data_IF_632564095988
#
_entry.id   IF_632564095988
#
_cell.length_a   1.000
_cell.length_b   1.000
_cell.length_c   1.000
_cell.angle_alpha   90.00
_cell.angle_beta   90.00
_cell.angle_gamma   90.00
#
_symmetry.space_group_name_H-M   'P 1'
#
loop_
_entity.id
_entity.type
_entity.pdbx_description
1 polymer ?
#
# COMPACT_ATOMS: atom_id res chain seq x y z
N UNK A 1 -56.02 -35.05 40.14
CA UNK A 1 -57.55 -34.95 39.66
C UNK A 1 -57.49 -35.00 38.07
N UNK A 2 -57.14 -36.16 36.72
CA UNK A 2 -57.22 -35.77 35.77
C UNK A 2 -58.36 -36.33 35.05
N UNK A 3 -58.96 -35.63 34.12
CA UNK A 3 -59.79 -36.46 32.92
C UNK A 3 -59.69 -36.00 31.42
N UNK A 4 -58.92 -36.57 31.03
CA UNK A 4 -59.43 -37.31 29.31
C UNK A 4 -60.87 -36.42 28.91
N UNK A 5 -61.17 -36.81 27.62
CA UNK A 5 -60.71 -36.46 25.82
C UNK A 5 -61.20 -36.25 25.41
N UNK A 6 -61.49 -35.65 24.04
CA UNK A 6 -62.56 -35.78 23.04
C UNK A 6 -61.92 -34.73 21.68
N UNK A 7 -61.44 -35.56 20.64
CA UNK A 7 -61.04 -35.43 19.89
C UNK A 7 -62.07 -35.20 18.55
N UNK A 8 -62.29 -33.83 17.80
CA UNK A 8 -61.99 -34.14 15.79
C UNK A 8 -62.01 -32.87 15.15
N UNK A 9 -61.75 -33.09 14.35
CA UNK A 9 -60.96 -31.23 12.98
C UNK A 9 -62.02 -30.55 12.71
N UNK A 10 -62.01 -29.80 11.96
CA UNK A 10 -61.81 -29.10 10.73
C UNK A 10 -61.98 -27.61 10.60
N UNK A 11 -61.11 -27.10 9.50
CA UNK A 11 -61.28 -25.82 9.04
C UNK A 11 -61.20 -24.52 10.26
N UNK A 12 -60.50 -23.90 9.12
CA UNK A 12 -60.04 -22.80 8.48
C UNK A 12 -59.27 -21.74 8.84
N UNK A 13 -58.27 -22.02 7.37
CA UNK A 13 -57.06 -20.51 6.82
C UNK A 13 -57.12 -19.23 8.01
N UNK A 14 -55.69 -18.94 8.43
CA UNK A 14 -54.54 -18.78 7.31
C UNK A 14 -54.77 -17.36 7.06
N UNK A 15 -54.00 -16.53 7.68
CA UNK A 15 -53.83 -15.08 7.31
C UNK A 15 -51.98 -14.70 7.31
N UNK A 16 -51.21 -15.11 6.25
CA UNK A 16 -50.11 -14.86 5.47
C UNK A 16 -50.28 -13.46 5.71
N UNK A 17 -48.96 -12.96 6.46
CA UNK A 17 -48.28 -11.25 5.81
C UNK A 17 -47.62 -11.72 4.69
N UNK A 18 -48.13 -11.64 3.71
CA UNK A 18 -47.82 -11.86 2.39
C UNK A 18 -46.64 -10.70 2.47
N UNK A 19 -45.41 -10.40 2.33
CA UNK A 19 -44.46 -8.88 1.95
C UNK A 19 -45.02 -8.54 0.28
N UNK A 20 -45.73 -8.19 -0.07
CA UNK A 20 -46.52 -8.17 -1.24
C UNK A 20 -45.22 -6.76 -1.76
N UNK A 21 -44.28 -7.26 -1.91
CA UNK A 21 -43.60 -5.50 -2.61
C UNK A 21 -44.24 -5.36 -3.98
N UNK A 22 -44.76 -4.18 -4.17
CA UNK A 22 -45.50 -3.43 -5.00
C UNK A 22 -44.92 -4.17 -6.29
N UNK A 23 -45.48 -5.00 -7.42
CA UNK A 23 -45.42 -4.96 -8.74
C UNK A 23 -44.38 -4.14 -9.67
N UNK A 24 -44.44 -2.65 -9.08
CA UNK A 24 -43.99 -1.78 -9.98
C UNK A 24 -42.85 -1.27 -9.27
N UNK A 25 -42.39 -1.77 -8.06
CA UNK A 25 -40.91 -1.46 -7.62
C UNK A 25 -40.05 -2.57 -8.21
N UNK A 26 -40.90 -3.90 -8.32
CA UNK A 26 -39.69 -4.84 -8.92
C UNK A 26 -39.79 -4.97 -9.94
N UNK A 27 -40.61 -4.56 -11.15
CA UNK A 27 -40.38 -3.94 -12.36
C UNK A 27 -39.61 -2.71 -12.62
N UNK A 28 -38.93 -1.90 -11.83
CA UNK A 28 -38.33 -0.89 -11.53
C UNK A 28 -37.14 -1.17 -11.16
N UNK A 29 -36.99 -2.13 -10.51
CA UNK A 29 -35.65 -2.72 -9.61
C UNK A 29 -35.02 -3.72 -10.95
N UNK A 30 -35.59 -4.17 -11.81
CA UNK A 30 -35.61 -5.08 -12.89
C UNK A 30 -34.77 -4.01 -14.22
N UNK A 31 -35.18 -2.93 -13.90
CA UNK A 31 -35.58 -2.31 -15.11
C UNK A 31 -33.74 -1.36 -14.85
N UNK A 32 -33.82 -0.80 -13.49
CA UNK A 32 -32.90 -0.63 -13.16
C UNK A 32 -31.16 -1.41 -12.97
N UNK A 33 -31.53 -2.82 -12.70
CA UNK A 33 -30.49 -3.45 -12.63
C UNK A 33 -30.01 -4.01 -14.16
N UNK A 34 -30.78 -4.34 -15.10
CA UNK A 34 -30.73 -4.07 -16.52
C UNK A 34 -30.20 -3.23 -17.40
N UNK A 35 -30.22 -1.59 -17.03
CA UNK A 35 -29.22 -0.47 -17.30
C UNK A 35 -28.52 -0.76 -16.94
N UNK A 36 -27.97 -0.71 -15.48
CA UNK A 36 -26.59 -1.25 -14.63
C UNK A 36 -26.02 -2.09 -15.55
N UNK A 37 -26.30 -3.26 -15.98
CA UNK A 37 -25.91 -3.94 -16.52
C UNK A 37 -25.32 -4.37 -18.22
N UNK A 38 -26.33 -3.28 -18.79
CA UNK A 38 -26.24 -2.87 -20.08
C UNK A 38 -24.85 -2.03 -19.76
N UNK A 39 -24.63 -1.05 -19.12
CA UNK A 39 -23.99 -0.01 -19.50
C UNK A 39 -22.19 -0.56 -18.84
N UNK A 40 -22.43 -1.44 -18.43
CA UNK A 40 -21.70 -1.94 -17.80
C UNK A 40 -20.80 -3.20 -19.27
N UNK A 41 -21.98 -3.79 -19.67
CA UNK A 41 -21.90 -5.00 -20.75
C UNK A 41 -20.79 -4.07 -22.02
N UNK A 42 -21.65 -2.98 -22.38
CA UNK A 42 -21.00 -1.56 -23.42
C UNK A 42 -19.70 -1.15 -22.68
N UNK A 43 -19.15 -0.84 -21.72
CA UNK A 43 -17.82 -0.01 -21.20
C UNK A 43 -16.94 -1.48 -21.23
N UNK A 44 -17.40 -3.11 -20.84
CA UNK A 44 -16.58 -3.88 -20.99
C UNK A 44 -16.44 -4.13 -22.11
N UNK A 45 -16.78 -4.13 -23.42
CA UNK A 45 -16.81 -4.31 -24.70
C UNK A 45 -15.75 -3.33 -25.49
N UNK A 46 -16.19 -2.07 -25.04
CA UNK A 46 -14.80 -0.87 -25.50
C UNK A 46 -13.73 -0.93 -24.73
N UNK A 47 -13.61 -1.81 -23.39
CA UNK A 47 -12.12 -1.46 -23.02
C UNK A 47 -11.42 -3.26 -23.64
N UNK A 48 -11.89 -4.08 -24.01
CA UNK A 48 -11.72 -5.19 -24.65
C UNK A 48 -11.34 -4.72 -26.45
N UNK A 49 -12.06 -4.10 -26.89
CA UNK A 49 -11.64 -3.48 -28.37
C UNK A 49 -10.67 -2.31 -28.60
N UNK A 50 -10.44 -1.53 -27.32
CA UNK A 50 -9.53 -0.61 -27.49
C UNK A 50 -7.87 -1.47 -26.72
N UNK A 51 -7.72 -2.73 -26.49
CA UNK A 51 -6.61 -3.70 -25.86
C UNK A 51 -6.81 -4.68 -26.84
N UNK A 52 -7.13 -4.72 -27.83
CA UNK A 52 -7.17 -5.92 -29.19
C UNK A 52 -6.71 -5.09 -30.16
N UNK A 53 -6.74 -3.95 -30.41
CA UNK A 53 -6.25 -3.16 -31.36
C UNK A 53 -4.64 -3.00 -31.75
N UNK A 54 -4.02 -3.33 -32.36
CA UNK A 54 -2.59 -3.58 -33.02
C UNK A 54 -2.30 -2.11 -32.93
N UNK A 55 -1.00 -2.14 -32.27
CA UNK A 55 -0.21 -0.43 -32.00
C UNK A 55 0.56 -0.45 -33.21
N UNK A 56 0.70 0.36 -33.48
CA UNK A 56 2.34 0.74 -34.37
C UNK A 56 3.35 1.05 -33.42
N UNK A 57 4.46 1.03 -33.82
CA UNK A 57 5.79 1.12 -33.45
C UNK A 57 5.86 2.53 -32.32
N UNK A 58 5.76 3.36 -33.26
CA UNK A 58 5.32 4.81 -32.52
C UNK A 58 4.60 5.07 -31.79
N UNK A 59 3.22 4.01 -31.65
CA UNK A 59 2.44 4.24 -30.17
C UNK A 59 3.46 3.81 -29.07
N UNK A 60 3.33 2.36 -29.50
CA UNK A 60 4.04 1.46 -28.43
C UNK A 60 4.97 2.00 -27.84
N UNK A 61 6.09 2.70 -28.66
CA UNK A 61 7.17 3.81 -27.87
C UNK A 61 6.21 4.41 -27.18
N UNK A 62 5.36 5.27 -27.71
CA UNK A 62 4.91 6.83 -26.88
C UNK A 62 4.72 6.03 -25.68
N UNK A 63 3.34 4.72 -25.64
CA UNK A 63 3.23 4.41 -24.40
C UNK A 63 4.18 3.79 -23.45
N UNK A 64 5.22 3.31 -23.76
CA UNK A 64 6.48 2.78 -22.90
C UNK A 64 7.23 4.22 -22.50
N UNK A 65 7.46 4.87 -22.43
CA UNK A 65 8.13 6.14 -22.48
C UNK A 65 7.13 7.08 -21.42
N UNK A 66 5.63 7.20 -21.76
CA UNK A 66 4.44 7.53 -20.96
C UNK A 66 4.94 6.40 -19.23
N UNK A 67 4.71 5.18 -19.31
CA UNK A 67 4.71 4.26 -18.71
C UNK A 67 6.11 4.05 -17.98
N UNK A 68 7.09 4.63 -18.90
CA UNK A 68 7.98 4.53 -17.81
C UNK A 68 8.65 6.00 -17.07
N UNK A 69 8.01 7.00 -17.41
CA UNK A 69 7.93 8.30 -16.38
C UNK A 69 7.01 8.17 -15.35
N UNK A 70 5.76 7.54 -15.58
CA UNK A 70 5.02 6.84 -14.32
C UNK A 70 5.61 5.96 -13.25
N UNK A 71 6.26 5.41 -13.61
CA UNK A 71 6.79 3.75 -13.36
C UNK A 71 7.49 4.04 -12.22
N UNK A 72 8.54 4.69 -13.25
CA UNK A 72 10.41 5.44 -12.36
C UNK A 72 10.02 5.52 -10.64
N UNK A 73 9.31 6.27 -10.17
CA UNK A 73 9.19 6.60 -8.58
C UNK A 73 8.83 5.12 -8.34
N UNK A 74 7.72 4.10 -8.54
CA UNK A 74 7.36 3.17 -8.11
C UNK A 74 7.93 2.00 -8.19
N UNK A 75 9.00 1.90 -9.68
CA UNK A 75 9.62 0.68 -9.35
C UNK A 75 11.12 0.85 -8.60
N UNK A 76 11.52 2.06 -8.67
CA UNK A 76 12.49 2.50 -7.27
C UNK A 76 12.50 2.38 -5.86
N UNK A 77 11.35 2.55 -5.66
CA UNK A 77 10.80 2.41 -4.25
C UNK A 77 10.74 1.36 -3.68
N UNK A 78 10.09 0.55 -4.99
CA UNK A 78 9.91 -0.81 -4.74
C UNK A 78 11.54 -1.78 -4.97
N UNK A 79 12.52 -1.33 -5.74
CA UNK A 79 14.14 -1.73 -5.42
C UNK A 79 14.25 -1.58 -3.72
N UNK A 80 14.05 -0.65 -3.19
CA UNK A 80 14.51 0.15 -2.45
C UNK A 80 13.49 -1.14 -0.92
N UNK A 81 12.46 -0.84 -1.17
CA UNK A 81 11.62 -1.80 -0.32
C UNK A 81 12.57 -3.57 -0.32
N UNK A 82 12.93 -4.37 -1.40
CA UNK A 82 13.05 -5.14 -1.46
C UNK A 82 14.65 -5.27 -1.05
N UNK A 83 15.53 -4.74 -1.33
CA UNK A 83 17.04 -4.50 -0.53
C UNK A 83 16.90 -4.40 0.88
N UNK A 84 15.65 -3.28 1.19
CA UNK A 84 15.98 -3.16 2.57
C UNK A 84 15.13 -3.81 3.55
N UNK A 85 14.23 -4.43 3.10
CA UNK A 85 12.81 -5.32 3.97
C UNK A 85 12.70 -6.50 3.64
N UNK A 86 13.16 -7.08 2.29
CA UNK A 86 13.06 -8.00 1.66
C UNK A 86 13.92 -9.05 1.27
N UNK A 87 15.09 -8.57 0.95
CA UNK A 87 16.48 -9.38 0.57
C UNK A 87 17.54 -9.31 2.07
N UNK A 88 16.74 -9.92 3.01
CA UNK A 88 17.67 -10.88 3.94
C UNK A 88 19.40 -11.03 4.15
N UNK A 89 19.30 -11.45 2.74
CA UNK A 89 21.10 -12.29 2.47
C UNK A 89 22.01 -10.65 1.43
N UNK A 90 21.37 -10.17 1.23
CA UNK A 90 21.71 -8.98 0.86
C UNK A 90 22.11 -7.57 1.32
N UNK A 91 23.56 -7.03 1.41
CA UNK A 91 24.47 -6.08 1.71
C UNK A 91 23.90 -4.74 2.12
N UNK A 92 22.47 -4.51 1.85
CA UNK A 92 21.64 -3.32 2.11
C UNK A 92 20.48 -3.86 3.34
N UNK A 93 20.38 -4.83 3.37
CA UNK A 93 19.44 -5.49 4.27
C UNK A 93 19.39 -4.27 5.40
N UNK A 94 18.15 -3.73 6.16
CA UNK A 94 18.46 -3.26 7.04
C UNK A 94 17.78 -4.15 8.50
N UNK A 95 16.10 -4.24 7.85
CA UNK A 95 15.38 -4.92 8.68
C UNK A 95 14.12 -5.59 8.36
N UNK A 96 13.01 -6.21 8.96
CA UNK A 96 12.02 -7.01 7.97
C UNK A 96 11.53 -6.02 7.57
N UNK A 97 9.95 -6.38 7.33
CA UNK A 97 8.93 -5.12 7.52
C UNK A 97 8.12 -4.60 8.89
N UNK A 98 7.66 -3.79 9.25
CA UNK A 98 6.92 -3.64 10.52
C UNK A 98 8.24 -3.49 11.40
N UNK A 99 9.59 -3.50 11.24
CA UNK A 99 10.54 -3.15 12.59
C UNK A 99 11.38 -2.35 12.31
N UNK A 100 11.64 -1.54 12.97
CA UNK A 100 12.76 -0.81 13.01
C UNK A 100 14.05 -1.01 13.16
N UNK A 101 14.79 -0.16 12.41
CA UNK A 101 16.51 -0.04 12.40
C UNK A 101 17.07 0.81 12.85
N UNK A 102 17.80 1.12 13.98
CA UNK A 102 18.31 2.23 14.14
C UNK A 102 20.16 2.34 13.66
N UNK A 103 20.43 3.05 12.82
CA UNK A 103 21.91 3.46 12.26
C UNK A 103 22.64 4.59 13.11
N UNK A 104 23.00 4.52 14.03
CA UNK A 104 23.42 5.78 15.15
C UNK A 104 24.65 6.16 14.48
N UNK A 105 25.20 5.63 13.59
CA UNK A 105 26.55 6.22 13.15
C UNK A 105 26.30 7.10 11.89
N UNK A 106 27.35 7.96 11.95
CA UNK A 106 27.13 9.11 10.98
C UNK A 106 27.79 8.43 9.57
N UNK A 107 26.79 8.56 8.49
CA UNK A 107 27.27 7.68 7.06
C UNK A 107 28.30 8.63 6.64
N UNK A 108 29.07 7.67 6.17
CA UNK A 108 30.16 8.26 5.15
C UNK A 108 30.15 7.75 3.77
N UNK A 109 31.26 7.91 2.63
CA UNK A 109 30.75 7.62 1.53
C UNK A 109 30.94 6.65 1.29
N UNK A 110 30.95 5.26 2.09
CA UNK A 110 31.03 4.17 1.77
C UNK A 110 29.14 3.36 1.85
N UNK A 111 28.41 4.14 2.64
CA UNK A 111 27.12 3.72 2.34
C UNK A 111 26.49 4.03 1.11
N UNK A 112 25.56 3.51 0.48
CA UNK A 112 24.95 3.72 -0.84
C UNK A 112 23.28 3.56 -0.80
N UNK A 113 22.76 3.21 0.34
CA UNK A 113 21.16 3.01 0.41
C UNK A 113 20.61 4.41 0.56
N UNK A 114 20.95 5.46 0.90
CA UNK A 114 20.75 6.55 0.94
C UNK A 114 21.27 7.92 0.14
N UNK A 115 20.71 7.66 -1.23
CA UNK A 115 20.96 8.97 -1.78
C UNK A 115 21.55 10.01 -1.40
N UNK A 116 23.18 10.82 -1.12
CA UNK A 116 22.81 11.96 0.00
C UNK A 116 22.86 12.33 1.14
N UNK A 117 23.36 11.36 2.02
CA UNK A 117 23.28 11.00 3.40
C UNK A 117 23.98 11.96 3.75
N UNK A 118 23.21 13.44 4.81
CA UNK A 118 24.10 14.16 5.42
C UNK A 118 24.75 13.72 7.03
N UNK A 119 25.42 14.29 7.21
CA UNK A 119 26.74 14.51 8.71
C UNK A 119 25.57 14.57 9.95
N UNK A 120 24.67 15.25 9.61
CA UNK A 120 24.12 16.04 10.94
C UNK A 120 23.68 15.02 11.87
N UNK A 121 22.53 14.20 11.36
CA UNK A 121 21.14 12.78 11.73
C UNK A 121 21.44 11.98 11.60
N UNK A 122 22.04 10.74 12.55
CA UNK A 122 21.89 9.64 12.61
C UNK A 122 20.38 9.32 12.55
N UNK A 123 20.08 8.19 11.54
CA UNK A 123 19.03 7.47 11.09
C UNK A 123 18.36 6.36 11.87
N UNK A 124 17.19 6.47 11.48
CA UNK A 124 16.37 4.87 11.31
C UNK A 124 15.15 4.89 10.65
N UNK A 125 15.04 3.62 9.89
CA UNK A 125 14.45 2.80 8.82
C UNK A 125 12.95 2.24 9.35
N UNK A 126 12.47 2.27 9.10
CA UNK A 126 11.53 1.46 8.89
C UNK A 126 9.86 1.42 7.94
N UNK A 127 10.02 0.26 6.99
CA UNK A 127 9.07 0.04 6.11
C UNK A 127 7.79 -0.81 6.32
N UNK A 128 6.71 -0.29 6.57
CA UNK A 128 5.71 -0.77 6.87
C UNK A 128 4.64 -1.49 5.80
N UNK A 129 4.20 -2.71 6.41
CA UNK A 129 3.15 -3.05 5.17
C UNK A 129 2.05 -2.66 6.07
N UNK A 130 1.09 -2.27 5.57
CA UNK A 130 -0.21 -1.83 5.92
C UNK A 130 -1.48 -2.51 5.38
N UNK A 131 -0.80 -3.64 4.91
CA UNK A 131 -2.32 -3.79 4.13
C UNK A 131 -3.14 -4.91 4.80
N UNK A 132 -2.51 -5.52 6.07
CA UNK A 132 -3.06 -6.13 7.33
C UNK A 132 -3.61 -5.25 8.12
N UNK A 133 -3.20 -4.60 8.23
CA UNK A 133 -3.48 -3.12 9.45
C UNK A 133 -2.24 -2.17 9.47
N UNK A 134 -3.02 -1.03 10.43
CA UNK A 134 -2.02 -0.16 10.34
C UNK A 134 -1.04 -0.09 11.77
N UNK A 135 -0.08 0.59 11.32
CA UNK A 135 1.45 0.55 12.32
C UNK A 135 1.40 1.81 13.10
N UNK A 136 1.27 2.12 14.77
CA UNK A 136 1.18 2.87 15.43
C UNK A 136 2.71 3.10 15.79
N UNK A 137 3.26 4.21 15.11
CA UNK A 137 4.61 5.04 15.53
C UNK A 137 4.77 5.39 17.15
N UNK A 138 5.40 5.54 17.78
CA UNK A 138 5.54 5.83 19.04
C UNK A 138 6.91 6.52 19.17
N UNK A 139 6.65 7.92 19.52
CA UNK A 139 7.61 8.96 19.84
C UNK A 139 8.03 9.17 20.96
N UNK A 140 8.93 9.19 21.83
CA UNK A 140 9.82 9.92 22.92
C UNK A 140 9.96 11.22 23.19
N UNK A 141 9.27 11.51 24.11
CA UNK A 141 9.49 13.44 24.52
C UNK A 141 10.75 13.64 24.13
N UNK A 142 11.25 14.82 23.42
CA UNK A 142 12.40 15.37 23.17
C UNK A 142 12.50 16.50 24.02
N UNK A 143 14.17 16.63 24.13
CA UNK A 143 14.88 17.59 24.57
C UNK A 143 14.41 18.95 24.30
N UNK A 144 14.28 19.99 24.64
CA UNK A 144 13.92 21.22 24.06
C UNK A 144 14.82 21.57 23.72
N UNK A 145 14.82 22.24 22.18
CA UNK A 145 15.33 22.73 20.68
C UNK A 145 16.13 21.47 20.44
N UNK A 146 15.98 20.53 20.53
CA UNK A 146 16.50 19.00 19.82
C UNK A 146 15.78 18.79 18.93
N UNK A 147 15.89 18.63 17.76
CA UNK A 147 15.61 18.69 15.88
C UNK A 147 15.90 17.14 16.21
N UNK A 148 14.13 16.51 15.63
CA UNK A 148 14.21 15.09 14.85
C UNK A 148 12.62 15.34 13.92
N UNK A 149 13.33 14.63 12.99
CA UNK A 149 11.98 14.52 12.18
C UNK A 149 11.65 12.80 11.54
N UNK A 150 10.50 12.86 11.47
CA UNK A 150 10.39 11.10 10.57
C UNK A 150 9.43 11.51 9.19
N UNK A 151 10.13 11.49 8.27
CA UNK A 151 9.43 11.62 7.14
C UNK A 151 8.93 10.23 6.88
N UNK A 152 7.85 10.55 6.03
CA UNK A 152 6.86 9.46 6.02
C UNK A 152 6.30 9.75 4.52
N UNK A 153 6.48 8.32 3.29
CA UNK A 153 7.13 7.92 2.09
C UNK A 153 6.18 6.81 1.67
N UNK A 154 5.29 7.30 0.73
CA UNK A 154 4.37 6.49 0.34
C UNK A 154 5.85 5.37 -1.21
N UNK A 155 4.63 4.49 -2.08
CA UNK A 155 5.27 3.85 -3.08
C UNK A 155 5.50 4.85 -3.99
N UNK A 156 4.96 5.73 -4.54
CA UNK A 156 5.19 6.76 -5.39
C UNK A 156 5.99 8.10 -5.44
N UNK A 157 6.77 8.12 -4.07
CA UNK A 157 7.91 8.58 -3.59
C UNK A 157 7.30 9.94 -3.16
N UNK A 158 5.58 10.02 -3.03
CA UNK A 158 4.83 11.19 -2.25
C UNK A 158 5.44 11.30 -0.70
N UNK A 159 6.14 12.53 0.04
CA UNK A 159 5.92 12.70 1.10
C UNK A 159 4.78 12.61 1.83
N UNK A 160 3.80 12.18 2.08
CA UNK A 160 2.56 12.39 2.37
C UNK A 160 2.24 13.22 3.65
N UNK A 161 3.15 12.96 4.78
CA UNK A 161 3.12 13.63 6.00
C UNK A 161 4.82 13.53 6.68
N UNK A 162 4.42 14.52 7.85
CA UNK A 162 5.86 14.76 8.52
C UNK A 162 5.55 14.74 10.12
N UNK A 163 6.34 13.72 10.96
CA UNK A 163 6.32 13.70 12.22
C UNK A 163 7.72 14.63 12.78
N UNK A 164 7.28 15.67 13.67
CA UNK A 164 8.41 16.31 14.08
C UNK A 164 8.60 17.13 14.88
N UNK A 165 9.93 17.90 15.47
CA UNK A 165 9.73 19.11 15.83
C UNK A 165 9.72 20.52 15.51
N UNK A 166 9.48 20.42 14.47
CA UNK A 166 8.37 21.63 13.60
C UNK A 166 7.18 21.74 13.02
N UNK A 167 6.58 20.25 13.25
CA UNK A 167 5.03 19.77 13.23
C UNK A 167 4.55 19.62 14.03
N UNK A 168 5.07 18.55 14.38
CA UNK A 168 4.12 18.40 15.88
C UNK A 168 4.74 18.16 17.17
N UNK A 169 6.12 19.40 17.09
CA UNK A 169 6.68 19.54 18.54
C UNK A 169 7.33 18.57 19.06
N UNK A 170 8.13 18.98 20.28
CA UNK A 170 8.95 17.77 21.12
C UNK A 170 8.53 17.14 22.29
N UNK A 171 7.15 16.86 22.32
CA UNK A 171 6.23 16.25 22.96
C UNK A 171 6.40 14.33 22.85
N UNK A 172 6.24 13.97 23.52
CA UNK A 172 5.68 12.45 23.16
C UNK A 172 4.54 12.46 22.28
N UNK A 173 4.16 11.20 21.25
CA UNK A 173 2.85 11.30 20.65
C UNK A 173 3.21 9.89 20.24
N UNK A 174 2.44 9.07 19.86
CA UNK A 174 2.24 8.36 19.08
C UNK A 174 0.90 8.36 18.07
N UNK A 175 1.41 8.13 16.65
CA UNK A 175 0.96 8.27 15.66
C UNK A 175 0.38 6.95 14.78
N UNK A 176 -0.59 6.73 14.39
CA UNK A 176 -1.30 6.25 13.63
C UNK A 176 -1.56 5.92 12.39
N UNK A 177 -0.18 4.84 11.51
CA UNK A 177 -0.10 4.98 10.18
C UNK A 177 -0.96 4.30 9.32
N UNK A 178 -2.10 4.44 8.66
CA UNK A 178 -3.07 3.45 7.82
C UNK A 178 -2.66 3.54 6.57
N UNK A 179 -2.64 2.15 6.07
CA UNK A 179 -2.92 2.22 4.47
C UNK A 179 -4.83 2.74 3.87
N UNK A 180 -4.85 2.49 2.43
CA UNK A 180 -5.96 3.07 1.65
C UNK A 180 -6.28 2.01 2.20
N UNK A 181 -6.95 0.95 2.49
CA UNK A 181 -8.01 0.12 2.46
C UNK A 181 -8.40 0.54 3.97
N UNK A 182 -7.84 0.61 4.75
CA UNK A 182 -8.09 0.31 6.26
C UNK A 182 -9.42 1.46 6.65
N UNK A 183 -10.59 1.20 7.50
CA UNK A 183 -11.81 1.81 7.79
C UNK A 183 -12.52 1.80 9.46
N UNK A 184 -11.31 0.93 9.76
CA UNK A 184 -11.29 1.00 10.99
C UNK A 184 -11.53 2.28 12.07
N UNK A 185 -11.67 1.67 13.45
CA UNK A 185 -11.87 2.86 14.94
C UNK A 185 -10.61 3.45 14.91
N UNK A 186 -10.16 4.51 15.56
CA UNK A 186 -8.85 4.88 16.14
C UNK A 186 -8.68 4.59 17.52
N UNK A 187 -7.73 3.85 18.08
CA UNK A 187 -8.02 4.10 19.53
C UNK A 187 -7.56 5.34 20.38
N UNK A 188 -8.13 5.50 21.82
CA UNK A 188 -7.33 6.05 22.31
C UNK A 188 -6.01 6.12 22.22
N UNK A 189 -5.38 7.47 23.08
CA UNK A 189 -4.34 7.54 23.14
C UNK A 189 -3.50 8.08 21.41
N UNK A 190 -4.00 7.97 20.41
CA UNK A 190 -3.21 8.30 19.36
C UNK A 190 -3.75 9.78 18.82
N UNK A 191 -2.30 10.38 18.48
CA UNK A 191 -2.15 12.19 18.73
C UNK A 191 -2.78 12.04 17.52
N UNK A 192 -2.39 11.43 15.90
CA UNK A 192 -3.04 11.60 14.50
C UNK A 192 -2.95 10.65 13.93
N UNK A 193 -4.07 10.55 13.19
CA UNK A 193 -3.72 9.09 12.19
C UNK A 193 -3.69 9.98 10.43
N UNK A 194 -2.64 9.22 10.25
CA UNK A 194 -1.82 9.37 8.97
C UNK A 194 -2.27 8.45 7.79
N UNK A 195 -2.55 8.87 6.59
CA UNK A 195 -3.20 8.11 5.56
C UNK A 195 -2.19 8.20 4.55
N UNK A 196 -1.72 6.80 4.16
CA UNK A 196 -1.01 6.60 3.09
C UNK A 196 -1.92 6.02 2.34
N UNK A 197 -0.89 6.60 0.62
CA UNK A 197 -1.67 6.15 -0.68
C UNK A 197 -2.13 4.93 -1.09
N UNK A 198 -0.60 3.85 -0.32
CA UNK A 198 -0.43 3.06 -1.03
C UNK A 198 -0.12 1.96 0.24
N UNK A 199 0.05 0.69 0.01
CA UNK A 199 0.01 -0.53 0.48
C UNK A 199 1.34 -0.65 1.56
N UNK A 200 1.96 -0.05 1.02
CA UNK A 200 3.73 -0.15 1.72
C UNK A 200 3.82 1.45 2.13
N UNK A 201 4.33 1.75 3.06
CA UNK A 201 5.20 2.81 3.22
C UNK A 201 6.53 2.95 4.02
N UNK A 202 7.37 4.26 3.75
CA UNK A 202 8.32 4.41 4.58
C UNK A 202 8.70 5.43 5.48
N UNK A 203 9.06 4.85 6.56
CA UNK A 203 9.70 5.78 7.26
C UNK A 203 11.06 6.26 7.64
N UNK A 204 11.65 7.21 7.79
CA UNK A 204 13.63 7.71 7.66
C UNK A 204 12.90 8.72 9.19
N UNK A 205 13.61 8.18 9.81
CA UNK A 205 13.87 9.30 10.91
C UNK A 205 15.37 9.61 11.43
N UNK A 206 15.23 10.93 11.67
CA UNK A 206 16.41 11.73 11.63
C UNK A 206 16.34 11.88 12.83
N UNK A 207 17.15 12.39 14.03
CA UNK A 207 18.08 12.86 15.30
C UNK A 207 18.73 13.15 15.34
N UNK A 208 18.79 15.05 15.54
CA UNK A 208 19.59 16.02 15.74
C UNK A 208 21.15 15.09 16.09
N UNK A 209 22.23 14.88 16.08
CA UNK A 209 23.25 15.16 16.61
C UNK A 209 23.91 16.35 16.76
N UNK A 210 23.70 16.61 18.16
CA UNK A 210 24.90 17.80 18.82
C UNK A 210 25.81 18.24 18.47
N UNK A 211 26.94 16.87 18.67
CA UNK A 211 28.21 17.02 18.47
C UNK A 211 28.89 16.03 18.79
N UNK A 212 29.95 14.92 18.51
CA UNK A 212 30.57 13.42 18.76
C UNK A 212 30.02 13.25 20.47
N UNK A 213 29.82 14.03 21.15
CA UNK A 213 30.02 13.49 22.32
C UNK A 213 28.50 13.29 23.12
N UNK A 214 27.70 13.57 22.10
CA UNK A 214 25.89 13.34 22.02
C UNK A 214 25.41 12.38 21.28
N UNK A 215 26.11 11.24 20.41
CA UNK A 215 26.12 10.31 20.18
C UNK A 215 25.36 9.26 21.05
N UNK A 216 25.71 8.79 22.07
CA UNK A 216 25.29 7.60 23.40
C UNK A 216 23.71 7.96 23.33
N UNK A 217 23.14 9.64 23.66
CA UNK A 217 21.98 10.51 23.77
C UNK A 217 21.38 10.00 22.72
N UNK A 218 21.61 9.86 21.67
CA UNK A 218 20.90 9.80 20.18
C UNK A 218 20.61 8.30 20.39
N UNK A 219 21.41 7.30 20.49
CA UNK A 219 21.24 6.13 20.39
C UNK A 219 20.09 5.67 21.36
N UNK A 220 20.10 6.58 22.69
CA UNK A 220 19.27 6.33 23.96
C UNK A 220 18.09 6.78 23.75
N UNK A 221 17.79 8.00 22.52
CA UNK A 221 16.89 8.22 21.85
C UNK A 221 15.79 7.64 20.94
N UNK A 222 16.77 6.98 19.83
CA UNK A 222 16.40 5.98 18.87
C UNK A 222 15.86 4.54 19.49
N UNK A 223 16.48 4.19 21.13
CA UNK A 223 15.72 2.89 21.38
C UNK A 223 14.59 3.21 22.25
N UNK A 224 14.20 4.24 22.36
CA UNK A 224 12.40 4.83 22.64
C UNK A 224 11.60 5.36 21.33
N UNK A 225 12.36 5.08 19.92
CA UNK A 225 10.98 4.94 19.27
C UNK A 225 10.46 3.75 19.19
N UNK A 226 9.36 3.29 18.61
CA UNK A 226 8.42 2.23 18.53
C UNK A 226 7.94 2.18 17.44
N UNK A 227 7.53 1.21 16.82
CA UNK A 227 6.58 0.80 15.57
C UNK A 227 5.96 -0.35 16.19
N UNK A 228 4.36 -0.54 16.22
CA UNK A 228 3.86 -1.73 16.60
C UNK A 228 2.76 -1.91 15.88
N UNK A 229 1.96 -3.20 15.53
CA UNK A 229 0.69 -3.06 15.29
C UNK A 229 -0.60 -3.24 15.85
N UNK A 230 -1.08 -2.43 14.68
CA UNK A 230 -2.51 -1.46 15.69
C UNK A 230 -3.57 -2.79 17.01
N UNK A 231 -3.29 -3.90 16.22
CA UNK A 231 -3.87 -4.85 17.23
C UNK A 231 -3.20 -5.24 18.63
N UNK A 232 -1.74 -4.89 18.33
CA UNK A 232 -0.91 -5.16 19.84
C UNK A 232 -1.35 -3.68 20.28
N UNK A 233 -1.38 -2.37 19.75
CA UNK A 233 -1.25 -1.22 20.20
C UNK A 233 -2.61 -1.33 21.38
N UNK A 234 -3.70 -1.79 20.52
CA UNK A 234 -5.02 -1.46 21.29
C UNK A 234 -5.61 -2.86 21.90
N UNK A 235 -4.41 -4.04 22.00
CA UNK A 235 -4.52 -5.25 23.13
C UNK A 235 -5.90 -5.98 22.55
N UNK A 236 -6.23 -5.70 21.02
CA UNK A 236 -7.19 -6.31 20.44
C UNK A 236 -6.63 -7.63 19.31
N UNK A 237 -7.71 -8.17 19.49
CA UNK A 237 -7.17 -9.36 17.98
C UNK A 237 -7.32 -8.24 16.46
N UNK A 238 -6.07 -9.02 15.69
CA UNK A 238 -6.23 -8.75 13.89
C UNK A 238 -7.74 -8.86 13.63
N UNK A 239 -7.63 -8.28 12.65
CA UNK A 239 -8.98 -8.15 11.97
C UNK A 239 -9.22 -8.75 10.30
N UNK A 240 -7.96 -8.42 9.74
CA UNK A 240 -7.58 -8.79 8.52
C UNK A 240 -6.44 -9.39 8.35
N UNK A 241 -6.45 -10.58 7.49
CA UNK A 241 -5.53 -11.22 7.17
C UNK A 241 -5.04 -10.62 5.27
N UNK A 242 -4.08 -9.75 5.00
CA UNK A 242 -3.19 -9.55 3.60
C UNK A 242 -2.90 -11.09 3.20
N UNK A 243 -3.57 -11.20 1.36
CA UNK A 243 -2.73 -12.44 1.30
C UNK A 243 -1.38 -12.43 1.10
N UNK A 244 -0.48 -13.68 1.26
CA UNK A 244 0.52 -13.98 1.49
C UNK A 244 1.39 -13.64 -0.17
N UNK A 245 2.72 -12.90 0.03
CA UNK A 245 2.98 -12.41 -1.03
C UNK A 245 4.62 -13.06 -1.10
N UNK A 246 4.88 -13.58 -2.03
CA UNK A 246 6.25 -14.13 -2.49
C UNK A 246 6.58 -12.97 -3.22
N UNK A 247 7.82 -12.06 -2.73
CA UNK A 247 7.86 -11.06 -3.41
C UNK A 247 8.99 -11.40 -4.75
N UNK A 248 8.91 -10.90 -5.55
CA UNK A 248 9.70 -10.91 -6.74
C UNK A 248 10.66 -9.98 -7.10
N UNK A 249 12.91 -10.55 -6.84
CA UNK A 249 13.30 -10.22 -6.88
C UNK A 249 13.45 -9.04 -8.11
N UNK A 250 13.71 -7.78 -8.25
CA UNK A 250 13.78 -6.98 -8.97
C UNK A 250 15.16 -7.28 -9.74
N UNK A 251 14.83 -7.25 -10.76
CA UNK A 251 15.96 -7.09 -12.12
C UNK A 251 16.65 -5.97 -12.21
N UNK A 252 18.17 -6.66 -12.33
CA UNK A 252 18.79 -4.97 -12.81
C UNK A 252 18.67 -4.50 -13.60
N UNK A 253 18.13 -3.41 -14.01
CA UNK A 253 17.96 -2.49 -15.29
C UNK A 253 18.72 -2.67 -16.57
N UNK A 254 20.30 -3.50 -15.88
CA UNK A 254 20.91 -3.52 -17.11
C UNK A 254 21.32 -5.09 -18.19
N UNK A 255 20.52 -5.91 -16.89
CA UNK A 255 20.00 -6.62 -17.37
C UNK A 255 18.98 -6.80 -19.28
N UNK A 256 18.12 -6.04 -18.43
CA UNK A 256 17.44 -5.96 -19.66
C UNK A 256 15.96 -4.99 -19.91
N UNK A 257 16.22 -3.89 -20.96
CA UNK A 257 14.78 -2.53 -20.76
C UNK A 257 13.52 -3.15 -20.08
N UNK A 258 12.65 -4.73 -20.43
CA UNK A 258 12.18 -4.96 -19.96
C UNK A 258 11.51 -5.56 -18.48
N UNK A 259 13.14 -5.59 -17.92
CA UNK A 259 13.18 -5.74 -16.26
C UNK A 259 12.13 -4.64 -15.67
N UNK A 260 12.12 -3.60 -16.13
CA UNK A 260 11.26 -2.46 -15.87
C UNK A 260 10.44 -2.67 -15.33
N UNK A 261 9.46 -2.90 -16.49
CA UNK A 261 7.93 -3.35 -16.96
C UNK A 261 7.67 -4.18 -16.05
N UNK A 262 8.59 -5.08 -15.74
CA UNK A 262 8.29 -6.45 -15.20
C UNK A 262 7.92 -6.23 -13.53
N UNK A 263 8.95 -5.06 -13.11
CA UNK A 263 8.93 -4.47 -12.22
C UNK A 263 7.98 -3.84 -11.21
N UNK A 264 7.49 -2.90 -12.52
CA UNK A 264 6.07 -2.00 -12.12
C UNK A 264 5.25 -3.08 -12.16
N UNK A 265 4.92 -3.77 -13.39
CA UNK A 265 3.25 -5.01 -13.04
C UNK A 265 3.71 -5.59 -11.62
N UNK A 266 4.71 -5.67 -11.18
CA UNK A 266 4.60 -6.66 -9.97
C UNK A 266 4.32 -5.11 -8.52
N UNK A 267 4.87 -4.18 -8.74
CA UNK A 267 4.56 -3.70 -7.95
C UNK A 267 3.12 -2.38 -7.94
N UNK A 268 2.53 -2.54 -9.51
CA UNK A 268 1.51 -1.74 -9.03
C UNK A 268 0.39 -1.94 -8.38
N UNK A 269 -0.11 -3.55 -7.97
CA UNK A 269 -1.07 -3.89 -6.98
C UNK A 269 -0.94 -3.51 -5.52
N UNK A 270 0.54 -2.80 -4.93
CA UNK A 270 0.65 -2.45 -3.94
C UNK A 270 0.18 -0.31 -3.62
N UNK A 271 -0.30 0.09 -5.22
CA UNK A 271 -0.02 1.06 -5.32
C UNK A 271 -1.37 1.52 -6.45
N UNK A 272 -2.68 1.67 -5.19
CA UNK A 272 -4.02 2.01 -5.74
C UNK A 272 -3.64 3.05 -7.11
N UNK A 273 -4.38 3.19 -7.82
CA UNK A 273 -4.30 4.34 -8.96
C UNK A 273 -5.31 5.36 -8.42
N UNK A 274 -5.39 6.90 -8.72
CA UNK A 274 -6.32 7.80 -8.65
C UNK A 274 -7.05 7.62 -9.18
N UNK A 275 -8.18 8.23 -8.89
CA UNK A 275 -9.69 8.18 -10.11
C UNK A 275 -9.05 8.83 -11.52
N UNK A 276 -8.19 10.07 -11.49
CA UNK A 276 -7.62 10.98 -12.35
C UNK A 276 -7.08 9.88 -13.74
N UNK A 277 -6.30 9.28 -13.35
CA UNK A 277 -5.53 8.09 -14.03
C UNK A 277 -5.94 7.07 -14.43
N UNK A 278 -6.98 6.85 -14.64
CA UNK A 278 -8.32 5.57 -14.86
C UNK A 278 -7.66 5.35 -16.75
N UNK A 279 -7.44 6.72 -17.31
CA UNK A 279 -7.06 6.84 -18.58
C UNK A 279 -5.52 6.37 -19.15
N UNK A 280 -5.09 6.83 -18.00
CA UNK A 280 -3.67 6.97 -18.43
C UNK A 280 -3.07 4.98 -18.14
N UNK A 281 -3.72 4.43 -16.68
CA UNK A 281 -3.85 3.08 -16.81
C UNK A 281 -4.52 2.32 -17.81
N UNK A 282 -5.60 2.95 -18.37
CA UNK A 282 -5.87 1.88 -19.94
C UNK A 282 -5.04 1.71 -20.80
N UNK A 283 -4.30 3.08 -21.12
CA UNK A 283 -3.46 3.15 -22.39
C UNK A 283 -1.96 2.33 -21.94
N UNK A 284 -1.68 2.39 -20.53
CA UNK A 284 -0.47 1.56 -20.63
C UNK A 284 -0.50 0.05 -20.67
N UNK A 285 -2.10 -0.38 -19.91
CA UNK A 285 -2.28 -1.69 -20.37
C UNK A 285 -2.38 -2.12 -21.96
N UNK A 286 -2.49 -1.53 -22.87
CA UNK A 286 -2.01 -1.52 -23.99
C UNK A 286 -0.75 -2.42 -24.74
N UNK A 287 0.30 -2.20 -23.62
CA UNK A 287 1.69 -2.42 -24.04
C UNK A 287 1.86 -3.62 -22.50
N UNK A 288 0.50 -3.82 -21.83
CA UNK A 288 0.75 -5.00 -21.10
C UNK A 288 1.04 -4.46 -20.06
N UNK A 289 1.27 -3.17 -19.56
CA UNK A 289 1.39 -2.43 -17.96
C UNK A 289 0.50 -2.62 -17.52
N UNK A 290 0.32 -3.07 -16.31
CA UNK A 290 -1.09 -3.40 -15.46
C UNK A 290 -0.46 -3.76 -14.23
N UNK A 291 -1.62 -4.11 -13.12
CA UNK A 291 -1.15 -4.61 -11.82
C UNK A 291 -1.50 -5.94 -12.18
N UNK A 292 -0.51 -7.30 -11.95
CA UNK A 292 -0.54 -8.16 -11.58
C UNK A 292 -1.27 -8.95 -10.33
N UNK A 293 -2.30 -9.89 -10.34
CA UNK A 293 -2.80 -10.61 -8.70
C UNK A 293 -1.89 -10.72 -8.44
N UNK A 294 -1.59 -10.40 -7.01
CA UNK A 294 -1.44 -11.21 -5.72
C UNK A 294 -1.08 -12.69 -5.40
N UNK A 295 -0.41 -13.79 -5.31
CA UNK A 295 -0.73 -14.58 -4.75
C UNK A 295 -0.96 -15.80 -6.72
N UNK A 296 -0.57 -15.48 -7.70
CA UNK A 296 -0.68 -16.24 -8.58
C UNK A 296 0.79 -16.58 -8.98
N UNK A 297 0.87 -17.79 -8.32
CA UNK A 297 2.15 -18.94 -9.07
C UNK A 297 2.73 -18.36 -10.75
N UNK A 298 2.06 -17.61 -11.11
CA UNK A 298 2.25 -17.34 -12.92
C UNK A 298 3.28 -16.51 -13.03
N UNK A 299 5.09 -16.75 -12.75
CA UNK A 299 5.38 -15.93 -13.69
C UNK A 299 4.80 -15.81 -15.22
N UNK A 300 3.87 -14.70 -15.27
CA UNK A 300 3.29 -14.46 -16.56
C UNK A 300 4.53 -13.94 -17.59
N UNK A 301 5.32 -14.60 -18.46
CA UNK A 301 5.40 -14.07 -19.64
C UNK A 301 4.97 -12.88 -19.73
N UNK A 302 4.68 -11.58 -19.33
CA UNK A 302 4.05 -10.72 -19.72
C UNK A 302 4.27 -10.46 -21.34
N UNK A 303 3.46 -10.75 -21.95
CA UNK A 303 3.59 -11.01 -23.09
C UNK A 303 3.45 -9.03 -23.60
N UNK A 304 4.47 -8.52 -23.07
CA UNK A 304 5.03 -7.45 -23.83
C UNK A 304 4.60 -7.20 -25.20
N UNK A 305 4.18 -6.42 -25.75
CA UNK A 305 4.08 -6.39 -26.92
C UNK A 305 4.93 -5.70 -27.96
N UNK A 306 6.06 -5.30 -27.38
CA UNK A 306 7.23 -4.81 -27.82
C UNK A 306 8.26 -6.02 -28.45
N UNK A 307 8.04 -7.15 -28.37
CA UNK A 307 8.55 -8.37 -28.71
C UNK A 307 7.94 -8.60 -30.24
N UNK A 308 6.82 -7.90 -30.21
CA UNK A 308 6.50 -8.19 -31.69
C UNK A 308 6.69 -7.00 -32.54
N UNK A 309 7.30 -6.22 -31.97
CA UNK A 309 7.32 -4.73 -32.46
C UNK A 309 8.64 -4.58 -32.90
N UNK A 310 9.99 -5.34 -32.75
CA UNK A 310 11.32 -5.28 -33.34
C UNK A 310 11.58 -4.36 -32.74
N UNK A 311 11.75 -4.25 -31.58
CA UNK A 311 13.02 -3.22 -30.70
C UNK A 311 13.64 -4.03 -30.34
#
# INVERSE_FOLDING_TARGET
MIPKVGNNADSVAGSFFGNRMDRSVIEMQRLFLAIVSCVALTGLTDAANVLGQELTPVEAQTIAREATIYGYPIVESYRTLHAFAIDREGDEFKAPLNTLKHEANVFTPAENGVVTANADTPYSFLWMDLRDEPVVLGVPAMEEGRYYSIQLTDLFKFNFDYIGSRVTGNSAGQYLIAGPSWTGETPAGISKVIRCDTEFAFAIYRTQLLGPDDLENVKDIQNQYTATALSEYADRAKTDDAPDTVFSTPMPAEDSDLAFFSTLNFALPFCPSDESEQELMTRLARIGVSPIPIGTASVIATRLVIHRIGM
#
